data_IF_358974703464
#
_entry.id   IF_358974703464
#
_cell.length_a   1.000
_cell.length_b   1.000
_cell.length_c   1.000
_cell.angle_alpha   90.00
_cell.angle_beta   90.00
_cell.angle_gamma   90.00
#
_symmetry.space_group_name_H-M   'P 1'
#
loop_
_entity.id
_entity.type
_entity.pdbx_description
1 polymer ?
#
# COMPACT_ATOMS: atom_id res chain seq x y z
N UNK A 1 6.32 10.59 18.32
CA UNK A 1 5.38 9.14 18.93
C UNK A 1 3.71 9.63 18.47
N UNK A 2 3.19 10.67 18.62
CA UNK A 2 1.73 10.36 18.37
C UNK A 2 1.90 10.11 16.62
N UNK A 3 2.33 10.79 15.63
CA UNK A 3 1.95 10.64 14.39
C UNK A 3 2.44 9.00 14.06
N UNK A 4 3.16 8.80 14.86
CA UNK A 4 3.10 6.90 14.53
C UNK A 4 1.59 5.71 15.68
N UNK A 5 1.77 6.20 16.06
CA UNK A 5 0.19 5.91 16.73
C UNK A 5 -0.95 6.23 15.72
N UNK A 6 -0.93 7.09 15.18
CA UNK A 6 -1.88 7.62 14.23
C UNK A 6 -2.05 6.52 12.80
N UNK A 7 -0.51 6.55 12.22
CA UNK A 7 -0.25 5.42 11.36
C UNK A 7 -0.81 4.08 11.34
N UNK A 8 -0.21 3.58 12.57
CA UNK A 8 -0.52 2.08 13.34
C UNK A 8 -1.76 1.94 13.35
N UNK A 9 -2.46 2.81 14.12
CA UNK A 9 -4.45 2.61 14.20
C UNK A 9 -4.60 2.18 12.65
N UNK A 10 -4.73 3.91 11.83
CA UNK A 10 -5.34 3.34 10.50
C UNK A 10 -4.78 2.73 9.71
N UNK A 11 -3.81 2.11 9.31
CA UNK A 11 -3.11 0.58 9.00
C UNK A 11 -3.75 -0.68 9.48
N UNK A 12 -3.97 -0.30 10.90
CA UNK A 12 -4.91 -2.12 11.65
C UNK A 12 -6.13 -1.86 10.93
N UNK A 13 -6.79 -0.73 11.17
CA UNK A 13 -8.23 -0.63 10.44
C UNK A 13 -8.00 -1.33 8.57
N UNK A 14 -7.41 -0.61 8.14
CA UNK A 14 -6.64 -1.45 6.68
C UNK A 14 -6.69 -2.55 6.66
N UNK A 15 -6.16 -3.29 7.19
CA UNK A 15 -6.19 -4.29 7.42
C UNK A 15 -6.97 -5.38 7.96
N UNK A 16 -7.74 -4.88 8.91
CA UNK A 16 -8.96 -5.58 9.49
C UNK A 16 -10.23 -5.13 8.37
N UNK A 17 -10.43 -4.65 7.90
CA UNK A 17 -11.52 -4.47 6.84
C UNK A 17 -11.57 -5.11 5.48
N UNK A 18 -10.52 -5.63 5.05
CA UNK A 18 -10.26 -6.00 3.62
C UNK A 18 -9.19 -6.57 3.55
N UNK A 19 -9.71 -8.30 3.25
CA UNK A 19 -9.29 -9.27 3.06
C UNK A 19 -8.40 -9.41 1.63
N UNK A 20 -6.74 -9.66 1.48
CA UNK A 20 -6.84 -8.99 -0.26
C UNK A 20 -6.39 -10.34 -0.71
N UNK A 21 -7.35 -10.31 -2.04
CA UNK A 21 -6.94 -11.48 -3.55
C UNK A 21 -5.74 -11.77 -3.26
N UNK A 22 -4.99 -12.75 -3.79
CA UNK A 22 -4.10 -13.43 -4.06
C UNK A 22 -3.02 -13.10 -4.21
N UNK A 23 -3.36 -11.82 -5.62
CA UNK A 23 -2.08 -10.89 -5.77
C UNK A 23 -1.79 -9.80 -5.21
N UNK A 24 -0.89 -9.49 -4.64
CA UNK A 24 -0.47 -8.14 -3.79
C UNK A 24 1.24 -7.65 -4.35
N UNK A 25 0.79 -6.63 -4.38
CA UNK A 25 2.40 -5.89 -5.20
C UNK A 25 2.81 -4.46 -4.03
N UNK A 26 4.40 -4.52 -3.75
CA UNK A 26 4.61 -3.70 -2.84
C UNK A 26 5.82 -2.82 -4.08
N UNK A 27 5.18 -1.33 -3.33
CA UNK A 27 6.29 -0.07 -4.61
C UNK A 27 6.50 0.76 -3.07
N UNK A 28 6.86 1.62 -3.71
CA UNK A 28 7.44 3.25 -3.09
C UNK A 28 6.07 4.02 -3.43
N UNK A 29 5.57 4.66 -2.46
CA UNK A 29 4.52 5.94 -2.47
C UNK A 29 5.12 7.30 -2.28
N UNK A 30 4.97 8.43 -2.60
CA UNK A 30 6.28 9.37 -2.65
C UNK A 30 4.23 10.83 -2.02
N UNK A 31 5.32 10.99 -0.91
CA UNK A 31 4.80 12.48 -0.17
C UNK A 31 5.37 13.59 -0.29
N UNK A 32 5.28 14.54 -1.41
CA UNK A 32 5.49 15.42 -1.82
C UNK A 32 5.88 16.66 -0.57
N UNK A 33 7.66 16.90 -0.37
CA UNK A 33 7.95 17.38 0.95
C UNK A 33 9.44 18.38 0.54
N UNK A 34 9.36 19.38 0.21
CA UNK A 34 11.00 20.64 -0.02
C UNK A 34 11.52 21.02 1.10
N UNK A 35 10.91 20.89 2.46
CA UNK A 35 11.05 21.58 3.35
C UNK A 35 12.39 20.72 4.20
N UNK A 36 13.05 21.31 4.89
CA UNK A 36 14.23 20.45 5.92
C UNK A 36 13.70 19.69 6.57
N UNK A 37 13.74 18.28 6.77
CA UNK A 37 13.07 16.83 7.05
C UNK A 37 14.10 15.85 7.48
N UNK A 38 15.21 15.65 8.07
CA UNK A 38 15.75 14.35 7.92
C UNK A 38 15.54 13.15 7.34
N UNK A 39 14.41 12.89 7.27
CA UNK A 39 14.54 11.44 5.95
C UNK A 39 13.40 11.96 4.84
N UNK A 40 13.46 12.97 4.51
CA UNK A 40 13.53 13.50 2.88
C UNK A 40 14.19 12.36 1.87
N UNK A 41 13.61 12.10 1.53
CA UNK A 41 14.46 11.00 -0.38
C UNK A 41 14.21 12.18 -1.52
N UNK A 42 15.77 12.32 -2.10
CA UNK A 42 15.57 12.55 -3.47
C UNK A 42 15.43 11.70 -4.07
N UNK A 43 14.00 11.38 -5.12
CA UNK A 43 14.16 10.83 -6.70
C UNK A 43 13.95 10.86 -7.75
N UNK A 44 15.33 11.28 -8.97
CA UNK A 44 14.71 12.50 -9.60
C UNK A 44 13.91 11.73 -10.85
N UNK A 45 13.78 10.56 -10.64
CA UNK A 45 12.74 10.11 -12.01
C UNK A 45 11.38 10.25 -11.54
N UNK A 46 10.56 10.49 -10.14
CA UNK A 46 9.34 10.95 -9.61
C UNK A 46 8.91 12.14 -9.94
N UNK A 47 7.74 12.27 -9.90
CA UNK A 47 6.97 13.93 -10.60
C UNK A 47 7.57 14.45 -9.17
N UNK A 48 7.26 14.27 -8.04
CA UNK A 48 7.50 14.48 -6.75
C UNK A 48 9.40 14.42 -6.48
N UNK A 49 10.11 15.23 -7.16
CA UNK A 49 11.34 14.51 -6.68
C UNK A 49 11.93 14.72 -5.17
N UNK A 50 11.21 15.95 -4.56
CA UNK A 50 11.27 15.59 -3.20
C UNK A 50 10.69 15.47 -1.91
N UNK A 51 10.58 14.22 -1.63
CA UNK A 51 9.55 13.73 -0.68
C UNK A 51 9.72 13.36 0.52
N UNK A 52 8.65 12.85 1.34
CA UNK A 52 8.66 11.60 2.36
C UNK A 52 8.27 10.41 1.25
N UNK A 53 9.13 9.45 1.78
CA UNK A 53 8.97 8.05 1.35
C UNK A 53 7.94 7.27 2.15
N UNK A 54 7.14 6.33 1.51
CA UNK A 54 6.06 5.56 2.26
C UNK A 54 6.50 3.86 1.15
N UNK A 55 6.57 2.89 2.38
CA UNK A 55 6.70 1.80 1.21
C UNK A 55 5.11 0.99 1.51
N UNK A 56 4.40 0.67 0.09
CA UNK A 56 3.22 0.46 0.16
C UNK A 56 2.76 -1.20 -0.03
N UNK A 57 2.06 -2.01 0.40
CA UNK A 57 1.62 -2.98 -0.01
C UNK A 57 0.12 -2.60 -0.80
N UNK A 58 -0.32 -3.02 -2.36
CA UNK A 58 -1.72 -3.04 -2.36
C UNK A 58 -1.96 -4.45 -3.22
N UNK A 59 -3.03 -4.57 -3.00
CA UNK A 59 -4.01 -5.77 -3.50
C UNK A 59 -3.65 -4.99 -5.31
N UNK A 60 -3.10 -6.22 -6.35
CA UNK A 60 -3.49 -5.85 -7.24
C UNK A 60 -4.31 -5.47 -8.59
N UNK A 61 -5.73 -6.18 -8.06
CA UNK A 61 -6.41 -5.88 -8.94
C UNK A 61 -7.13 -4.79 -9.13
N UNK A 62 -7.32 -4.13 -7.56
CA UNK A 62 -8.38 -2.77 -7.07
C UNK A 62 -7.64 -2.16 -6.44
N UNK A 63 -6.22 -1.83 -6.33
CA UNK A 63 -5.03 -1.14 -5.99
C UNK A 63 -5.79 -0.58 -4.39
N UNK A 64 -6.03 -1.43 -3.76
CA UNK A 64 -6.30 -0.91 -2.70
C UNK A 64 -5.18 -1.39 -1.54
N UNK A 65 -4.86 -0.10 -0.63
CA UNK A 65 -3.31 0.03 -0.23
C UNK A 65 -3.60 -0.72 1.23
N UNK A 66 -3.18 -1.68 1.26
CA UNK A 66 -3.55 -2.90 2.60
C UNK A 66 -2.78 -2.06 3.74
N UNK A 67 -0.98 -2.10 3.85
CA UNK A 67 -0.46 -1.74 4.32
C UNK A 67 0.26 -0.76 3.79
N UNK A 68 1.16 0.15 4.35
CA UNK A 68 2.13 1.04 4.58
C UNK A 68 2.91 1.06 5.60
N UNK A 69 4.21 1.55 5.41
CA UNK A 69 5.24 2.20 6.32
C UNK A 69 5.72 3.10 5.62
N UNK A 70 6.26 4.26 6.64
CA UNK A 70 6.74 5.48 7.01
C UNK A 70 8.77 5.48 6.85
N UNK A 71 9.29 5.83 5.69
CA UNK A 71 10.42 6.14 5.60
C UNK A 71 10.97 6.53 6.80
N UNK A 72 11.34 6.20 7.65
CA UNK A 72 12.16 7.30 8.29
C UNK A 72 13.17 7.52 9.13
N UNK A 73 13.89 7.55 7.73
CA UNK A 73 15.90 7.84 7.56
C UNK A 73 16.73 6.89 7.85
N UNK A 74 16.31 5.73 8.53
CA UNK A 74 16.98 4.33 9.06
C UNK A 74 16.88 3.62 7.91
N UNK A 75 18.27 3.06 7.54
CA UNK A 75 18.01 1.73 6.45
C UNK A 75 17.67 0.65 7.55
N UNK A 76 17.48 -0.61 6.58
CA UNK A 76 17.61 -1.63 7.70
C UNK A 76 17.37 -2.62 6.55
N UNK A 77 17.46 -3.95 6.47
CA UNK A 77 17.45 -5.03 5.75
C UNK A 77 16.22 -5.17 4.99
N UNK A 78 16.21 -5.06 3.47
CA UNK A 78 15.48 -5.29 2.67
C UNK A 78 14.65 -6.62 2.45
N UNK A 79 14.80 -7.68 3.07
CA UNK A 79 14.24 -8.63 3.71
C UNK A 79 13.33 -8.81 4.94
N UNK A 80 14.20 -7.82 5.97
CA UNK A 80 13.20 -7.45 7.12
C UNK A 80 11.65 -6.73 6.75
N UNK A 81 12.16 -5.42 5.94
CA UNK A 81 10.89 -4.62 5.48
C UNK A 81 9.91 -5.30 4.76
N UNK A 82 10.51 -6.16 3.83
CA UNK A 82 9.48 -6.59 3.13
C UNK A 82 8.38 -8.33 3.96
N UNK A 83 9.31 -8.40 4.85
CA UNK A 83 8.49 -9.67 5.91
C UNK A 83 7.51 -8.66 6.88
N UNK A 84 7.97 -7.62 7.78
CA UNK A 84 7.17 -7.06 8.41
C UNK A 84 5.60 -6.11 7.33
N UNK A 85 6.26 -5.60 6.13
CA UNK A 85 5.14 -5.23 5.22
C UNK A 85 4.09 -6.30 4.54
N UNK A 86 4.44 -7.44 4.54
CA UNK A 86 3.74 -8.72 4.47
C UNK A 86 3.21 -8.88 5.81
N UNK A 87 3.65 -9.47 6.71
CA UNK A 87 3.00 -9.45 8.64
C UNK A 87 2.73 -11.25 8.21
N UNK A 88 2.12 -11.30 9.42
CA UNK A 88 1.46 -12.77 9.69
C UNK A 88 0.29 -13.10 8.77
N UNK A 89 -0.14 -12.04 8.41
CA UNK A 89 -1.88 -12.10 7.56
C UNK A 89 -1.26 -12.32 5.94
N UNK A 90 -0.71 -11.98 5.37
CA UNK A 90 -0.01 -12.44 4.24
C UNK A 90 1.23 -13.23 3.77
N UNK A 91 2.18 -13.07 4.99
CA UNK A 91 3.17 -14.46 4.73
C UNK A 91 2.58 -15.82 5.18
N UNK A 92 3.20 -16.47 4.32
CA UNK A 92 3.13 -18.02 4.60
C UNK A 92 1.81 -18.90 4.50
N UNK A 93 0.83 -18.05 3.47
CA UNK A 93 -0.67 -17.91 3.42
C UNK A 93 -0.98 -18.34 1.71
N UNK A 94 0.27 -18.03 1.00
CA UNK A 94 0.32 -18.83 -0.46
C UNK A 94 0.24 -17.52 -1.41
N UNK A 95 0.18 -16.59 -0.55
CA UNK A 95 0.14 -15.10 -1.46
C UNK A 95 1.08 -14.84 -2.61
N UNK A 96 0.68 -14.24 -3.41
CA UNK A 96 1.54 -13.84 -4.80
C UNK A 96 2.42 -12.57 -4.85
N UNK A 97 3.39 -11.82 -4.33
CA UNK A 97 3.50 -11.01 -4.30
C UNK A 97 4.17 -10.49 -5.15
N UNK A 98 4.43 -9.25 -5.76
CA UNK A 98 4.71 -8.87 -7.12
C UNK A 98 5.81 -8.06 -6.33
N UNK A 99 6.90 -7.66 -7.28
CA UNK A 99 7.74 -6.32 -6.46
C UNK A 99 8.69 -6.06 -7.34
N UNK A 100 9.03 -4.67 -7.09
CA UNK A 100 10.41 -3.96 -8.48
C UNK A 100 11.98 -5.06 -8.36
N UNK A 101 12.72 -4.15 -8.83
CA UNK A 101 13.78 -4.84 -8.71
C UNK A 101 15.05 -4.14 -7.59
N UNK A 102 14.56 -2.70 -6.95
CA UNK A 102 14.43 -2.40 -6.04
C UNK A 102 14.45 -3.73 -4.18
N UNK A 103 13.34 -3.68 -4.15
CA UNK A 103 13.35 -5.32 -3.38
C UNK A 103 13.88 -6.60 -3.69
N UNK A 104 13.90 -7.12 -4.63
CA UNK A 104 13.92 -8.50 -5.22
C UNK A 104 15.68 -8.89 -5.12
N UNK A 105 15.78 -10.02 -4.19
CA UNK A 105 17.07 -10.84 -4.51
C UNK A 105 16.75 -12.65 -4.49
N UNK A 106 18.20 -12.88 -5.19
CA UNK A 106 17.82 -14.71 -5.06
C UNK A 106 17.68 -15.37 -3.65
N UNK A 107 18.05 -14.54 -2.31
CA UNK A 107 18.10 -15.03 -1.36
C UNK A 107 16.36 -14.35 -0.68
N UNK A 108 16.03 -13.32 -1.02
CA UNK A 108 15.02 -13.17 -0.40
C UNK A 108 13.66 -13.96 -1.17
N UNK A 109 13.78 -14.84 -2.36
CA UNK A 109 13.07 -15.23 -3.33
C UNK A 109 12.60 -17.11 -2.72
N UNK A 110 14.02 -17.22 -1.93
CA UNK A 110 14.48 -18.76 -1.72
C UNK A 110 13.80 -18.31 -0.30
N UNK A 111 14.13 -17.60 0.85
CA UNK A 111 13.34 -17.42 1.94
C UNK A 111 11.36 -17.71 1.89
N UNK A 112 11.09 -16.77 0.83
CA UNK A 112 9.59 -16.53 0.61
C UNK A 112 8.88 -17.76 -0.01
N UNK A 113 9.49 -18.39 -0.18
CA UNK A 113 9.48 -19.81 -0.84
C UNK A 113 9.21 -20.84 -0.27
N UNK A 114 10.41 -20.88 0.96
CA UNK A 114 10.44 -21.47 2.07
C UNK A 114 9.23 -21.46 2.80
N UNK A 115 8.92 -20.03 2.89
CA UNK A 115 7.49 -19.55 3.95
C UNK A 115 6.46 -19.13 2.80
N UNK A 116 5.88 -20.54 2.05
CA UNK A 116 4.68 -20.37 1.34
C UNK A 116 4.26 -18.89 0.56
N UNK A 117 5.21 -18.32 0.43
CA UNK A 117 5.02 -16.86 -0.71
C UNK A 117 5.55 -17.09 -1.59
N UNK A 118 4.89 -16.43 -2.50
CA UNK A 118 5.05 -16.67 -3.79
C UNK A 118 5.93 -15.02 -4.43
N UNK A 119 6.66 -14.98 -5.39
CA UNK A 119 7.27 -14.06 -5.74
C UNK A 119 7.71 -13.83 -7.47
N UNK A 120 7.00 -12.75 -7.85
CA UNK A 120 7.69 -12.12 -9.29
C UNK A 120 8.07 -10.85 -9.33
N UNK A 121 9.27 -10.35 -10.11
CA UNK A 121 9.49 -8.96 -10.02
C UNK A 121 10.28 -8.50 -11.14
N UNK A 122 11.16 -7.84 -11.38
CA UNK A 122 12.06 -7.14 -11.83
C UNK A 122 13.63 -7.62 -11.24
N UNK A 123 14.31 -7.97 -11.66
CA UNK A 123 15.24 -8.09 -10.93
C UNK A 123 16.73 -7.60 -11.22
N UNK A 124 17.86 -7.39 -10.10
CA UNK A 124 19.37 -6.85 -10.22
C UNK A 124 20.09 -8.13 -10.56
N UNK A 125 21.48 -7.87 -11.44
CA UNK A 125 21.80 -8.99 -11.94
C UNK A 125 22.80 -9.65 -10.16
N UNK A 126 23.20 -8.12 -9.49
CA UNK A 126 24.18 -8.07 -8.69
C UNK A 126 23.84 -8.48 -7.35
N UNK A 127 22.21 -9.23 -7.31
CA UNK A 127 21.66 -9.35 -6.25
C UNK A 127 21.65 -11.14 -6.07
N UNK A 128 22.67 -11.93 -6.29
CA UNK A 128 22.67 -13.56 -5.73
C UNK A 128 22.53 -14.34 -7.59
N UNK A 129 22.40 -13.63 -8.64
CA UNK A 129 22.37 -14.02 -9.98
C UNK A 129 23.72 -15.15 -9.88
N UNK A 130 23.23 -16.52 -10.72
CA UNK A 130 24.51 -17.19 -10.90
C UNK A 130 25.68 -16.71 -11.39
N UNK A 131 27.37 -17.12 -11.52
CA UNK A 131 27.78 -16.34 -12.07
C UNK A 131 28.17 -16.09 -13.44
N UNK A 132 27.60 -17.51 -14.10
CA UNK A 132 27.80 -18.25 -15.25
C UNK A 132 26.57 -17.55 -16.46
N UNK A 133 25.47 -16.90 -15.77
CA UNK A 133 24.58 -15.83 -16.59
C UNK A 133 25.28 -15.01 -16.75
N UNK A 134 26.56 -14.79 -16.22
CA UNK A 134 27.19 -13.18 -17.23
C UNK A 134 27.62 -13.48 -18.48
N UNK A 135 28.11 -14.93 -18.52
CA UNK A 135 28.57 -15.46 -20.07
C UNK A 135 27.26 -15.33 -20.99
N UNK A 136 26.19 -15.76 -20.39
CA UNK A 136 25.08 -16.03 -21.59
C UNK A 136 24.49 -15.03 -21.55
N UNK A 137 24.51 -13.78 -20.76
CA UNK A 137 23.61 -12.38 -21.05
C UNK A 137 24.75 -11.63 -22.32
N UNK A 138 25.95 -11.80 -21.84
CA UNK A 138 27.10 -11.13 -23.48
C UNK A 138 26.64 -12.07 -24.76
N UNK A 139 26.23 -12.94 -24.36
CA UNK A 139 25.99 -13.87 -25.94
C UNK A 139 24.55 -13.47 -26.21
N UNK A 140 23.99 -13.01 -25.94
CA UNK A 140 22.73 -12.56 -25.80
C UNK A 140 22.75 -11.60 -26.80
N UNK A 141 23.04 -11.13 -27.99
CA UNK A 141 23.02 -10.55 -28.81
C UNK A 141 21.64 -9.43 -29.72
N UNK A 142 21.05 -10.65 -30.27
CA UNK A 142 19.67 -10.60 -31.18
C UNK A 142 18.47 -10.30 -30.08
N UNK A 143 17.76 -9.84 -30.48
CA UNK A 143 16.20 -9.20 -29.90
C UNK A 143 15.52 -10.42 -30.29
N UNK A 144 14.80 -10.71 -28.52
CA UNK A 144 14.02 -11.99 -28.83
C UNK A 144 14.61 -13.56 -28.72
N UNK A 145 15.83 -13.13 -28.07
CA UNK A 145 16.57 -14.41 -27.41
C UNK A 145 15.76 -13.88 -25.74
N UNK A 146 16.33 -15.34 -25.02
CA UNK A 146 16.55 -15.54 -24.19
C UNK A 146 17.72 -16.60 -22.85
N UNK A 147 17.42 -16.44 -21.70
CA UNK A 147 17.95 -17.01 -21.34
C UNK A 147 17.20 -17.46 -19.66
N UNK A 148 16.96 -18.53 -19.38
CA UNK A 148 16.81 -19.26 -18.24
C UNK A 148 17.24 -19.50 -17.44
N UNK A 149 18.22 -19.41 -16.40
CA UNK A 149 18.96 -19.58 -15.10
C UNK A 149 18.36 -20.12 -13.98
N UNK A 150 18.36 -21.23 -13.61
CA UNK A 150 17.62 -21.34 -12.28
C UNK A 150 18.42 -21.77 -11.19
N UNK A 151 18.55 -21.21 -9.91
CA UNK A 151 19.08 -22.01 -8.70
C UNK A 151 17.80 -21.87 -7.59
N UNK A 152 17.65 -23.63 -7.69
CA UNK A 152 16.98 -23.97 -7.14
C UNK A 152 15.63 -24.11 -7.96
N UNK A 153 14.67 -23.56 -6.85
CA UNK A 153 13.27 -23.09 -7.39
C UNK A 153 12.87 -21.83 -8.03
N UNK A 154 14.08 -21.15 -7.56
CA UNK A 154 13.72 -19.57 -8.12
C UNK A 154 14.44 -19.64 -9.60
N UNK A 155 13.78 -19.04 -10.44
CA UNK A 155 13.97 -18.94 -11.81
C UNK A 155 14.30 -17.14 -12.42
N UNK A 156 15.87 -17.14 -12.89
CA UNK A 156 15.49 -15.86 -13.37
C UNK A 156 15.44 -16.23 -14.53
N UNK A 157 15.03 -15.06 -15.10
CA UNK A 157 14.54 -14.40 -16.39
C UNK A 157 15.43 -13.73 -17.47
N UNK A 158 16.09 -13.68 -18.40
CA UNK A 158 16.51 -12.55 -19.10
C UNK A 158 16.15 -12.83 -20.67
N UNK A 159 14.98 -11.67 -21.22
CA UNK A 159 14.80 -11.42 -22.64
C UNK A 159 15.35 -10.22 -23.27
N UNK A 160 16.12 -10.33 -24.31
CA UNK A 160 16.53 -9.07 -25.12
C UNK A 160 15.32 -8.61 -26.19
N UNK A 161 14.46 -7.59 -25.70
CA UNK A 161 13.91 -6.49 -26.41
C UNK A 161 15.10 -5.75 -27.12
N UNK A 162 14.14 -3.98 -26.47
CA UNK A 162 15.60 -2.96 -26.60
C UNK A 162 16.31 -2.86 -26.38
N UNK A 163 15.81 -3.40 -24.83
CA UNK A 163 17.13 -3.70 -23.92
C UNK A 163 16.54 -4.89 -23.12
N UNK A 164 17.88 -5.20 -21.89
CA UNK A 164 17.34 -6.79 -21.71
C UNK A 164 16.58 -6.20 -20.20
N UNK A 165 15.60 -7.32 -20.88
CA UNK A 165 14.75 -7.12 -19.44
C UNK A 165 14.83 -8.36 -18.74
N UNK A 166 15.00 -8.29 -17.38
CA UNK A 166 15.57 -9.44 -15.99
C UNK A 166 14.66 -9.49 -15.46
N UNK A 167 14.04 -10.62 -14.99
CA UNK A 167 12.82 -11.01 -14.14
C UNK A 167 13.46 -12.44 -13.30
N UNK A 168 12.65 -11.83 -12.13
CA UNK A 168 12.71 -13.41 -10.98
C UNK A 168 11.60 -13.55 -10.64
N UNK A 169 10.88 -15.26 -10.50
CA UNK A 169 10.28 -15.46 -10.27
C UNK A 169 10.02 -17.06 -9.38
N UNK A 170 9.45 -17.23 -8.38
CA UNK A 170 8.98 -18.79 -7.84
C UNK A 170 7.88 -18.76 -8.23
N UNK A 171 7.41 -18.53 -8.96
CA UNK A 171 5.49 -18.85 -9.35
C UNK A 171 5.93 -19.20 -10.76
N UNK A 172 6.68 -18.84 -11.75
CA UNK A 172 6.53 -19.10 -12.77
C UNK A 172 8.06 -20.26 -14.38
N UNK A 173 7.31 -21.16 -15.00
CA UNK A 173 7.88 -21.76 -15.54
C UNK A 173 8.44 -21.02 -16.48
N UNK A 174 10.13 -21.71 -17.23
CA UNK A 174 10.35 -21.14 -18.51
C UNK A 174 10.12 -20.74 -19.78
N UNK A 175 8.39 -20.57 -19.78
CA UNK A 175 7.44 -20.13 -20.70
C UNK A 175 7.79 -18.94 -21.23
N UNK A 176 7.49 -19.02 -22.49
CA UNK A 176 7.68 -18.56 -23.97
C UNK A 176 5.49 -18.48 -24.26
N UNK A 177 5.38 -16.61 -24.62
CA UNK A 177 4.15 -16.96 -25.17
C UNK A 177 4.08 -15.43 -25.95
N UNK A 178 3.32 -15.77 -27.17
CA UNK A 178 3.22 -14.70 -28.44
C UNK A 178 2.41 -13.49 -27.54
N UNK A 179 2.92 -12.34 -27.81
CA UNK A 179 2.37 -11.03 -27.38
C UNK A 179 1.19 -10.52 -28.25
N UNK A 180 -0.07 -9.97 -28.15
CA UNK A 180 -0.83 -9.15 -28.76
C UNK A 180 -0.01 -8.22 -29.85
N UNK A 181 0.95 -7.81 -29.18
CA UNK A 181 1.51 -6.45 -30.45
C UNK A 181 2.92 -7.03 -31.34
N UNK A 182 2.31 -6.65 -32.74
CA UNK A 182 3.32 -7.45 -33.53
C UNK A 182 4.69 -6.17 -33.68
N UNK A 183 5.48 -6.50 -34.28
CA UNK A 183 6.85 -5.75 -34.71
C UNK A 183 6.29 -4.66 -35.91
N UNK A 184 7.42 -3.97 -36.20
CA UNK A 184 7.13 -2.90 -37.92
C UNK A 184 7.16 -4.33 -38.99
N UNK A 185 7.52 -5.39 -39.15
CA UNK A 185 7.54 -6.34 -40.16
C UNK A 185 6.35 -7.08 -40.07
N UNK A 186 5.57 -6.98 -39.02
CA UNK A 186 3.78 -7.41 -38.36
C UNK A 186 3.78 -8.65 -37.93
N UNK A 187 5.40 -9.32 -37.66
CA UNK A 187 5.48 -10.43 -36.31
C UNK A 187 5.42 -10.30 -35.33
N UNK A 188 4.69 -11.12 -34.89
CA UNK A 188 4.11 -11.21 -33.28
C UNK A 188 4.90 -11.20 -32.61
N UNK A 189 5.14 -10.94 -31.19
CA UNK A 189 6.36 -10.46 -30.22
C UNK A 189 6.40 -11.35 -29.32
N UNK A 190 7.11 -12.68 -29.39
CA UNK A 190 7.34 -13.74 -28.25
C UNK A 190 8.31 -13.24 -27.40
N UNK A 191 7.48 -13.47 -26.07
CA UNK A 191 8.34 -12.93 -24.78
C UNK A 191 7.91 -13.57 -23.46
N UNK A 192 8.46 -13.68 -22.39
CA UNK A 192 7.95 -14.33 -21.14
C UNK A 192 6.98 -14.16 -20.67
N UNK A 193 6.56 -15.42 -20.33
CA UNK A 193 5.14 -14.79 -19.91
C UNK A 193 4.72 -14.67 -18.43
N UNK A 194 6.12 -14.62 -17.39
CA UNK A 194 6.74 -13.74 -16.28
C UNK A 194 6.45 -12.29 -16.56
N UNK A 195 6.35 -11.61 -18.07
CA UNK A 195 6.29 -10.29 -18.36
C UNK A 195 5.13 -10.19 -18.36
N UNK A 196 4.39 -10.66 -19.14
CA UNK A 196 2.69 -9.81 -18.63
C UNK A 196 2.08 -10.27 -17.15
N UNK A 197 2.29 -11.55 -16.66
CA UNK A 197 1.73 -11.09 -15.17
C UNK A 197 2.51 -10.27 -14.32
N UNK A 198 3.84 -10.11 -14.09
CA UNK A 198 4.51 -8.52 -13.84
C UNK A 198 3.76 -7.50 -13.67
N UNK A 199 3.46 -6.97 -15.36
CA UNK A 199 2.74 -5.67 -15.65
C UNK A 199 1.14 -5.65 -15.33
N UNK A 200 0.68 -6.85 -15.50
CA UNK A 200 -0.42 -7.05 -14.40
C UNK A 200 -0.93 -6.84 -13.13
N UNK A 201 -0.08 -7.36 -12.27
CA UNK A 201 -0.35 -7.10 -10.94
C UNK A 201 0.48 -5.66 -10.28
N UNK A 202 1.33 -5.53 -10.74
CA UNK A 202 2.04 -4.00 -10.11
C UNK A 202 1.29 -3.40 -11.08
N UNK A 203 -0.10 -3.25 -11.42
CA UNK A 203 -0.79 -2.38 -11.95
C UNK A 203 -1.46 -1.42 -10.89
N UNK A 204 -1.94 -2.57 -9.89
CA UNK A 204 -2.49 -2.10 -8.43
C UNK A 204 -1.86 -0.65 -7.92
N UNK A 205 -0.34 -1.01 -7.78
CA UNK A 205 0.29 0.05 -7.11
C UNK A 205 0.60 1.18 -7.76
N UNK A 206 0.70 1.34 -9.37
CA UNK A 206 0.83 2.34 -10.24
C UNK A 206 -0.82 3.31 -10.20
N UNK A 207 -1.87 2.38 -9.87
CA UNK A 207 -3.50 2.80 -9.94
C UNK A 207 -3.35 3.50 -8.81
N UNK A 208 -2.98 2.99 -7.49
CA UNK A 208 -3.34 3.70 -6.28
C UNK A 208 -2.36 5.16 -6.01
N UNK A 209 -1.50 5.23 -7.07
CA UNK A 209 -0.46 6.11 -6.61
C UNK A 209 -1.28 7.18 -7.85
N UNK A 210 -1.56 6.83 -9.13
CA UNK A 210 -2.04 7.62 -9.91
C UNK A 210 -3.16 8.30 -8.70
N UNK A 211 -4.68 7.33 -8.36
CA UNK A 211 -5.61 7.80 -7.62
C UNK A 211 -5.14 8.73 -6.58
N UNK A 212 -4.00 8.46 -5.70
CA UNK A 212 -3.49 9.70 -4.78
C UNK A 212 -3.43 10.97 -5.74
N UNK A 213 -2.60 10.93 -6.66
CA UNK A 213 -2.14 12.50 -7.36
C UNK A 213 -3.06 13.16 -8.04
N UNK A 214 -4.72 12.61 -8.36
CA UNK A 214 -5.31 13.07 -8.93
C UNK A 214 -6.22 14.21 -8.14
N UNK A 215 -6.81 13.95 -6.57
CA UNK A 215 -7.11 14.78 -6.23
C UNK A 215 -6.38 15.26 -5.32
N UNK A 216 -5.36 15.81 -5.03
CA UNK A 216 -4.48 16.02 -4.34
C UNK A 216 -5.04 16.90 -3.26
N UNK A 217 -5.75 16.66 -1.79
CA UNK A 217 -5.54 17.40 -0.27
C UNK A 217 -4.36 17.74 -0.12
N UNK A 218 -3.04 17.81 -0.31
CA UNK A 218 -2.28 18.66 0.34
C UNK A 218 -1.88 19.69 -0.40
N UNK A 219 -1.68 21.10 0.55
CA UNK A 219 -1.51 22.52 0.57
C UNK A 219 -0.18 22.91 0.85
N UNK A 220 0.04 23.62 0.45
CA UNK A 220 1.92 24.41 0.62
C UNK A 220 2.08 24.72 2.35
N UNK A 221 2.81 24.12 2.75
CA UNK A 221 3.07 23.97 4.17
C UNK A 221 4.18 24.11 4.96
N UNK A 222 4.91 24.39 5.63
CA UNK A 222 5.87 24.37 6.45
C UNK A 222 6.11 23.24 7.58
N UNK A 223 5.00 22.73 7.52
CA UNK A 223 4.93 21.62 8.82
C UNK A 223 4.45 20.20 8.02
N UNK A 224 5.61 19.29 8.25
CA UNK A 224 5.69 17.56 7.39
C UNK A 224 4.71 17.23 7.73
N UNK A 225 4.12 17.45 8.97
CA UNK A 225 2.98 16.41 9.59
C UNK A 225 2.02 16.68 9.06
N UNK A 226 1.43 18.00 8.79
CA UNK A 226 0.32 17.88 7.79
C UNK A 226 0.03 17.19 6.43
N UNK A 227 1.15 17.15 5.81
CA UNK A 227 1.49 16.37 4.63
C UNK A 227 1.01 15.10 4.80
N UNK A 228 1.77 14.20 5.75
CA UNK A 228 1.49 13.43 6.21
C UNK A 228 -0.32 13.08 6.50
N UNK A 229 -0.44 13.74 7.25
CA UNK A 229 -2.13 13.68 7.85
C UNK A 229 -2.93 13.69 6.22
N UNK A 230 -3.18 14.48 5.40
CA UNK A 230 -3.50 14.49 4.40
C UNK A 230 -3.10 13.45 3.21
N UNK A 231 -2.06 12.84 3.25
CA UNK A 231 -1.59 11.64 2.74
C UNK A 231 -2.62 10.31 2.97
N UNK A 232 -2.87 10.34 4.91
CA UNK A 232 -3.75 9.26 5.60
C UNK A 232 -4.78 9.60 4.89
N UNK A 233 -5.57 10.75 5.06
CA UNK A 233 -6.78 10.81 4.77
C UNK A 233 -7.35 10.81 2.82
N UNK A 234 -6.49 10.94 2.12
CA UNK A 234 -6.28 10.31 0.97
C UNK A 234 -6.18 8.68 0.81
N UNK A 235 -5.49 8.57 1.43
CA UNK A 235 -5.06 6.55 1.43
C UNK A 235 -6.56 5.92 2.04
N UNK A 236 -7.01 6.81 3.12
CA UNK A 236 -8.69 6.40 3.51
C UNK A 236 -9.30 6.44 2.53
N UNK A 237 -10.07 7.65 2.32
CA UNK A 237 -10.69 7.94 1.10
C UNK A 237 -10.82 7.00 -0.15
N UNK A 238 -9.60 6.64 -0.79
CA UNK A 238 -9.27 5.63 -1.78
C UNK A 238 -9.93 4.35 -0.87
N UNK A 239 -9.66 3.79 -0.50
CA UNK A 239 -9.90 2.90 0.12
C UNK A 239 -11.09 2.55 0.24
N UNK A 240 -11.91 3.76 0.98
CA UNK A 240 -13.53 3.86 1.18
C UNK A 240 -13.82 3.73 -0.16
N UNK A 241 -13.34 3.97 -1.12
CA UNK A 241 -13.70 4.27 -2.62
C UNK A 241 -13.83 3.23 -3.14
N UNK A 242 -12.89 2.57 -3.24
CA UNK A 242 -12.67 0.98 -3.50
C UNK A 242 -14.03 -0.10 -3.06
N UNK A 243 -13.73 -0.31 -1.62
CA UNK A 243 -14.99 -1.15 -1.03
C UNK A 243 -15.91 -0.22 -1.06
N UNK A 244 -16.64 1.05 -1.01
CA UNK A 244 -17.82 1.27 -1.64
C UNK A 244 -18.10 0.77 -2.90
N UNK A 245 -17.35 0.61 -3.94
CA UNK A 245 -17.46 0.41 -5.51
C UNK A 245 -17.68 -1.26 -5.58
N UNK A 246 -17.02 -2.50 -4.62
CA UNK A 246 -17.09 -3.68 -4.17
C UNK A 246 -18.42 -3.73 -3.91
N UNK A 247 -18.93 -3.64 -2.74
CA UNK A 247 -20.51 -3.60 -2.16
C UNK A 247 -21.70 -2.74 -2.62
N UNK A 248 -21.64 -1.87 -3.39
CA UNK A 248 -22.63 -0.78 -3.69
C UNK A 248 -23.75 -1.80 -4.40
N UNK A 249 -25.06 -2.21 -4.55
CA UNK A 249 -25.78 -2.57 -4.66
C UNK A 249 -26.43 -1.67 -5.85
N UNK A 250 -26.52 -0.22 -5.50
CA UNK A 250 -27.04 1.03 -6.15
C UNK A 250 -26.82 1.09 -7.33
N UNK A 251 -27.36 0.73 -8.49
CA UNK A 251 -27.09 0.91 -10.03
C UNK A 251 -26.51 2.00 -10.44
N UNK A 252 -26.93 3.52 -9.53
CA UNK A 252 -26.49 4.73 -9.57
C UNK A 252 -24.94 4.65 -9.85
N UNK A 253 -24.41 4.31 -8.53
CA UNK A 253 -23.15 4.09 -8.19
C UNK A 253 -22.26 2.67 -8.94
N UNK A 254 -22.67 1.79 -9.87
CA UNK A 254 -22.30 1.27 -10.17
C UNK A 254 -21.86 1.47 -11.84
N UNK A 255 -22.07 2.20 -11.99
CA UNK A 255 -22.27 2.96 -13.51
C UNK A 255 -20.59 3.34 -13.51
N UNK A 256 -20.17 3.29 -14.43
CA UNK A 256 -18.92 4.05 -15.02
C UNK A 256 -18.33 5.20 -14.78
N UNK A 257 -19.84 6.06 -15.17
CA UNK A 257 -19.98 7.68 -14.52
C UNK A 257 -19.87 8.26 -13.35
N UNK A 258 -19.94 7.30 -12.31
CA UNK A 258 -19.11 7.64 -10.83
C UNK A 258 -18.07 7.28 -10.53
N UNK A 259 -17.25 8.37 -10.52
CA UNK A 259 -15.49 8.29 -10.39
C UNK A 259 -15.48 8.81 -8.94
N UNK A 260 -14.28 8.60 -8.75
CA UNK A 260 -13.48 9.17 -7.07
C UNK A 260 -14.02 10.27 -6.73
N UNK A 261 -13.90 11.30 -7.57
CA UNK A 261 -14.09 12.75 -7.56
C UNK A 261 -15.74 12.52 -7.11
N UNK A 262 -17.02 11.78 -7.63
CA UNK A 262 -17.92 12.33 -7.21
C UNK A 262 -18.36 11.61 -5.60
N UNK A 263 -17.26 10.74 -5.65
CA UNK A 263 -17.36 10.32 -4.34
C UNK A 263 -16.40 10.90 -3.16
N UNK A 264 -15.28 11.62 -3.27
CA UNK A 264 -14.93 12.71 -2.75
C UNK A 264 -15.98 13.65 -2.08
N UNK A 265 -17.12 13.92 -3.30
CA UNK A 265 -17.88 15.22 -3.02
C UNK A 265 -18.92 14.44 -2.28
N UNK A 266 -19.23 13.41 -2.47
CA UNK A 266 -20.30 13.31 -2.05
C UNK A 266 -19.97 12.67 -0.10
N UNK A 267 -19.09 12.66 -0.08
CA UNK A 267 -18.09 12.42 1.50
C UNK A 267 -18.32 13.90 1.90
N UNK A 268 -17.94 14.85 1.56
CA UNK A 268 -17.62 16.40 1.79
C UNK A 268 -19.03 16.79 1.96
N UNK A 269 -20.12 16.58 0.91
CA UNK A 269 -21.29 16.84 1.64
C UNK A 269 -21.84 16.62 2.75
N UNK A 270 -21.25 15.15 3.08
CA UNK A 270 -22.02 14.88 4.24
C UNK A 270 -21.46 15.13 5.31
N UNK A 271 -20.04 15.28 4.87
CA UNK A 271 -19.15 15.82 6.44
C UNK A 271 -19.17 17.22 6.85
N UNK A 272 -20.00 18.03 5.97
CA UNK A 272 -20.88 19.57 6.00
C UNK A 272 -22.12 19.40 6.57
N UNK A 273 -23.04 18.84 6.07
CA UNK A 273 -24.74 19.07 6.67
C UNK A 273 -24.30 19.26 8.16
N UNK A 274 -25.13 19.80 8.76
CA UNK A 274 -25.27 20.46 10.05
C UNK A 274 -25.64 19.23 10.51
N UNK A 275 -25.12 19.20 11.60
CA UNK A 275 -25.46 17.61 12.47
C UNK A 275 -26.86 18.49 13.26
N UNK A 276 -27.46 17.21 12.37
CA UNK A 276 -29.11 17.39 13.06
C UNK A 276 -29.75 16.41 14.39
N UNK A 277 -28.70 16.55 14.98
CA UNK A 277 -28.81 15.44 16.11
C UNK A 277 -27.94 16.17 17.09
N UNK A 278 -28.04 17.36 17.69
CA UNK A 278 -27.43 18.10 19.14
C UNK A 278 -27.61 18.98 19.46
N UNK A 279 -29.15 18.74 19.96
CA UNK A 279 -30.02 20.49 20.47
C UNK A 279 -31.47 20.36 20.10
N UNK A 280 -31.57 19.16 20.99
CA UNK A 280 -33.71 19.17 20.85
C UNK A 280 -33.99 18.27 22.49
N UNK A 281 -33.08 18.60 23.43
CA UNK A 281 -33.45 18.61 24.59
C UNK A 281 -34.44 19.81 25.05
N UNK A 282 -35.83 19.30 25.10
CA UNK A 282 -36.96 20.02 25.40
C UNK A 282 -36.97 20.81 26.77
N UNK A 283 -36.71 22.38 26.14
CA UNK A 283 -37.86 23.12 27.22
C UNK A 283 -38.89 22.91 27.05
N UNK A 284 -39.76 22.53 28.03
CA UNK A 284 -41.28 22.97 28.99
C UNK A 284 -41.60 21.98 30.38
N UNK A 285 -41.64 22.79 31.23
CA UNK A 285 -42.25 22.95 32.19
C UNK A 285 -43.32 21.59 32.71
N UNK A 286 -42.91 21.72 34.26
CA UNK A 286 -44.27 22.14 34.78
C UNK A 286 -43.80 22.79 36.78
N UNK A 287 -44.40 23.35 36.59
CA UNK A 287 -44.40 24.50 37.96
C UNK A 287 -45.54 23.24 38.59
N UNK A 288 -44.89 22.82 40.24
CA UNK A 288 -45.66 22.61 41.31
C UNK A 288 -44.86 22.60 42.48
N UNK A 289 -45.32 24.07 43.08
CA UNK A 289 -45.18 24.21 44.14
C UNK A 289 -46.12 23.26 45.04
N UNK A 290 -44.96 22.65 46.05
CA UNK A 290 -45.51 21.96 47.58
C UNK A 290 -44.33 22.00 48.68
N UNK A 291 -44.75 23.02 49.70
CA UNK A 291 -43.88 23.08 51.03
C UNK A 291 -44.74 21.61 51.62
N UNK A 292 -43.55 21.25 52.28
CA UNK A 292 -43.45 20.69 53.75
C UNK A 292 -42.67 19.70 54.45
N UNK A 293 -41.96 20.07 55.14
CA UNK A 293 -41.69 18.82 56.11
C UNK A 293 -40.14 17.54 55.95
N UNK A 294 -39.57 17.98 56.29
CA UNK A 294 -38.53 17.83 57.11
C UNK A 294 -38.24 15.76 57.48
N UNK A 295 -36.88 16.08 57.44
CA UNK A 295 -36.13 14.77 58.17
C UNK A 295 -36.06 13.84 57.43
N UNK A 296 -35.05 13.37 57.01
CA UNK A 296 -33.61 12.65 58.05
C UNK A 296 -32.33 12.68 57.46
N UNK A 297 -31.08 12.19 58.25
CA UNK A 297 -29.63 12.15 58.10
C UNK A 297 -29.28 11.23 57.33
N UNK A 298 -27.99 11.04 56.49
CA UNK A 298 -26.85 10.46 57.03
C UNK A 298 -25.77 10.84 55.46
N UNK A 299 -24.89 11.34 56.00
CA UNK A 299 -23.72 11.07 55.50
C UNK A 299 -23.48 10.05 55.51
N UNK A 300 -22.70 9.51 54.38
CA UNK A 300 -21.47 8.68 54.30
C UNK A 300 -20.23 8.94 53.59
N UNK A 301 -19.29 9.41 54.72
CA UNK A 301 -18.32 10.04 53.65
C UNK A 301 -17.41 8.96 53.02
N UNK A 302 -16.65 9.03 52.08
CA UNK A 302 -15.48 8.42 51.20
C UNK A 302 -14.26 8.11 52.03
N UNK A 303 -13.47 7.38 51.86
CA UNK A 303 -11.94 7.13 53.23
C UNK A 303 -11.02 7.24 51.93
N UNK A 304 -9.98 8.26 52.76
CA UNK A 304 -8.75 8.81 52.30
C UNK A 304 -7.70 7.88 51.47
N UNK A 305 -7.18 8.53 50.64
CA UNK A 305 -6.14 7.78 50.36
C UNK A 305 -4.43 7.56 51.21
N UNK A 306 -4.32 6.66 51.38
CA UNK A 306 -3.28 6.06 51.54
C UNK A 306 -1.51 6.08 50.75
N UNK A 307 -0.94 7.18 50.53
CA UNK A 307 0.40 7.78 50.71
C UNK A 307 1.68 7.02 51.40
N UNK A 308 1.98 5.84 50.74
CA UNK A 308 3.22 5.29 51.34
C UNK A 308 4.60 5.67 50.83
N UNK A 309 5.37 6.37 51.04
CA UNK A 309 6.66 6.44 50.51
C UNK A 309 7.48 5.34 50.92
N UNK A 310 8.56 5.45 49.86
CA UNK A 310 9.77 4.79 49.97
C UNK A 310 10.21 4.22 51.48
N UNK A 311 11.27 2.94 50.97
CA UNK A 311 12.49 2.61 51.29
C UNK A 311 12.84 1.35 50.70
#
# INVERSE_FOLDING_TARGET
MHDQLTVKTLVGKFRNTYIPEKETAIDEGMIAWKGRLIFRVYMPDKPDKYSIKAYLVCESTSGYIWNFEIYCGKSRPIKELVVDLLGPQLLEKGYHLYQDNYYNSVELCEMLLQRNTYVCGTFRLDRGAPKELKDDIKNLKKKGKFVFPRKGQVLIQVWRDKRDVKLISTLHTAKIVESAKTNRKGEKICRPEVTGDYNKHMRGVDRADQMLHYYPCSRKTVKWTKKLVFFLLQVAALNSFILFKMNTTNEKYKKRKYKFKDFILDCVQKMTEPNKQCGEGEESRNEVDDESIASDSSAVTPPPAALKDRQ
#
